data_IF_863092647612
#
_entry.id   IF_863092647612
#
_cell.length_a   1.000
_cell.length_b   1.000
_cell.length_c   1.000
_cell.angle_alpha   90.00
_cell.angle_beta   90.00
_cell.angle_gamma   90.00
#
_symmetry.space_group_name_H-M   'P 1'
#
loop_
_entity.id
_entity.type
_entity.pdbx_description
1 polymer ?
#
# COMPACT_ATOMS: atom_id res chain seq x y z
N UNK A 1 12.07 12.61 12.07
CA UNK A 1 10.72 11.66 12.56
C UNK A 1 11.02 10.78 11.64
N UNK A 2 10.19 11.45 10.32
CA UNK A 2 9.33 10.87 9.31
C UNK A 2 10.75 10.28 8.50
N UNK A 3 11.60 10.26 8.27
CA UNK A 3 13.25 9.93 7.69
C UNK A 3 13.37 8.42 8.43
N UNK A 4 13.44 8.65 9.65
CA UNK A 4 13.63 7.35 10.81
C UNK A 4 12.85 6.32 10.10
N UNK A 5 11.91 6.46 9.43
CA UNK A 5 10.49 5.73 9.41
C UNK A 5 10.53 4.94 7.75
N UNK A 6 10.50 6.36 7.23
CA UNK A 6 10.44 6.08 5.58
C UNK A 6 12.24 5.79 4.87
N UNK A 7 13.05 5.98 5.65
CA UNK A 7 14.49 6.41 4.87
C UNK A 7 14.81 4.98 4.24
N UNK A 8 14.54 3.95 4.63
CA UNK A 8 14.53 2.55 3.71
C UNK A 8 14.03 2.74 3.12
N UNK A 9 12.76 2.60 2.76
CA UNK A 9 11.65 2.59 1.76
C UNK A 9 12.19 3.69 0.96
N UNK A 10 12.52 5.05 1.11
CA UNK A 10 13.06 5.62 0.15
C UNK A 10 13.93 5.62 -0.97
N UNK A 11 15.12 4.93 0.25
CA UNK A 11 16.45 4.02 -0.11
C UNK A 11 16.28 3.00 -1.55
N UNK A 12 15.24 2.12 -0.82
CA UNK A 12 14.75 1.03 -2.17
C UNK A 12 14.00 1.81 -3.30
N UNK A 13 13.57 3.12 -3.00
CA UNK A 13 12.28 3.38 -3.93
C UNK A 13 13.61 3.84 -4.83
N UNK A 14 14.71 5.08 -4.42
CA UNK A 14 16.03 5.31 -5.26
C UNK A 14 16.61 4.40 -5.89
N UNK A 15 16.92 2.97 -5.54
CA UNK A 15 17.52 1.44 -6.11
C UNK A 15 16.76 0.99 -7.58
N UNK A 16 15.41 1.23 -7.01
CA UNK A 16 14.59 0.55 -7.60
C UNK A 16 14.05 1.73 -9.20
N UNK A 17 14.61 3.06 -9.08
CA UNK A 17 14.75 3.32 -9.95
C UNK A 17 15.71 3.36 -11.04
N UNK A 18 14.97 3.74 -12.47
CA UNK A 18 15.77 3.48 -13.37
C UNK A 18 16.84 4.59 -13.55
N UNK A 19 18.01 3.58 -13.44
CA UNK A 19 19.65 4.22 -13.67
C UNK A 19 20.11 4.46 -12.58
N UNK A 20 19.24 4.03 -11.50
CA UNK A 20 19.61 4.26 -9.58
C UNK A 20 19.56 5.52 -9.28
N UNK A 21 20.15 5.39 -7.57
CA UNK A 21 20.58 7.06 -7.04
C UNK A 21 21.33 8.05 -7.66
N UNK A 22 21.79 7.24 -8.77
CA UNK A 22 22.73 8.34 -9.71
C UNK A 22 21.69 9.14 -10.35
N UNK A 23 21.11 8.56 -11.24
CA UNK A 23 20.42 9.25 -12.17
C UNK A 23 18.98 9.53 -11.34
N UNK A 24 18.39 9.47 -10.26
CA UNK A 24 17.30 10.29 -9.41
C UNK A 24 17.79 11.48 -8.56
N UNK A 25 18.99 11.43 -8.01
CA UNK A 25 19.68 12.29 -7.94
C UNK A 25 19.74 13.75 -8.90
N UNK A 26 20.33 13.25 -9.89
CA UNK A 26 20.25 14.32 -11.17
C UNK A 26 18.99 14.74 -11.22
N UNK A 27 17.86 14.24 -11.45
CA UNK A 27 16.50 14.63 -11.67
C UNK A 27 16.22 15.90 -10.64
N UNK A 28 16.54 15.40 -9.33
CA UNK A 28 16.32 16.33 -8.42
C UNK A 28 17.43 17.45 -7.77
N UNK A 29 18.06 17.62 -8.97
CA UNK A 29 19.47 18.49 -9.15
C UNK A 29 20.57 18.53 -7.19
N UNK A 30 20.28 17.23 -7.09
CA UNK A 30 21.42 16.75 -6.41
C UNK A 30 22.83 15.97 -6.34
N UNK A 31 23.72 15.87 -5.74
CA UNK A 31 24.41 14.93 -5.38
C UNK A 31 24.13 13.79 -5.20
N UNK A 32 24.66 12.66 -5.71
CA UNK A 32 24.00 11.61 -5.75
C UNK A 32 24.68 10.98 -4.08
N UNK A 33 25.94 11.17 -3.95
CA UNK A 33 26.24 10.85 -2.62
C UNK A 33 25.93 11.61 -1.32
N UNK A 34 25.04 12.97 -1.67
CA UNK A 34 24.34 13.42 -0.90
C UNK A 34 22.76 13.31 -0.88
N UNK A 35 22.57 12.67 -1.88
CA UNK A 35 21.23 12.15 -1.97
C UNK A 35 21.38 10.83 -1.15
N UNK A 36 22.14 9.84 -1.06
CA UNK A 36 22.64 8.67 -0.63
C UNK A 36 22.77 8.73 1.19
N UNK A 37 23.07 9.44 1.59
CA UNK A 37 23.71 9.81 2.67
C UNK A 37 22.50 9.97 3.81
N UNK A 38 21.82 11.33 2.79
CA UNK A 38 20.69 12.00 3.48
C UNK A 38 19.47 10.55 3.68
N UNK A 39 19.30 10.11 2.86
CA UNK A 39 18.27 8.78 2.64
C UNK A 39 19.37 7.60 3.98
N UNK A 40 20.05 7.90 4.79
CA UNK A 40 21.00 6.30 5.35
C UNK A 40 20.33 7.24 6.83
N UNK A 41 19.36 6.60 7.35
CA UNK A 41 18.83 7.17 8.81
C UNK A 41 20.12 6.82 9.87
N UNK A 42 20.82 6.34 9.69
CA UNK A 42 22.42 6.00 10.60
C UNK A 42 23.61 6.91 9.62
N UNK A 43 23.13 7.75 9.18
CA UNK A 43 24.15 9.18 8.70
C UNK A 43 23.65 9.89 9.45
N UNK A 44 24.88 10.79 9.64
CA UNK A 44 24.68 12.26 10.55
C UNK A 44 24.46 13.77 9.48
N UNK A 45 23.91 13.16 8.70
CA UNK A 45 23.38 13.76 7.61
C UNK A 45 21.66 14.39 7.28
N UNK A 46 22.03 15.57 7.11
CA UNK A 46 20.12 16.21 7.31
C UNK A 46 19.66 15.25 6.51
N UNK A 47 18.44 15.20 6.78
CA UNK A 47 17.22 14.22 6.34
C UNK A 47 16.24 14.93 5.09
N UNK A 48 16.16 14.57 3.73
CA UNK A 48 15.43 15.10 2.94
C UNK A 48 13.88 16.03 3.03
N UNK A 49 14.30 17.07 2.83
CA UNK A 49 13.08 17.61 3.06
C UNK A 49 11.62 17.30 2.68
N UNK A 50 10.27 17.36 3.21
CA UNK A 50 9.09 16.32 2.67
C UNK A 50 9.17 17.10 1.40
N UNK A 51 9.16 18.15 0.36
CA UNK A 51 9.49 18.35 -0.67
C UNK A 51 9.85 17.61 -1.36
N UNK A 52 11.35 17.08 -1.04
CA UNK A 52 12.28 16.22 -1.68
C UNK A 52 11.35 14.80 -1.78
N UNK A 53 11.02 14.63 -0.56
CA UNK A 53 10.32 12.94 -0.72
C UNK A 53 9.08 12.84 -1.07
N UNK A 54 8.22 14.10 -1.21
CA UNK A 54 6.96 14.03 -2.49
C UNK A 54 7.87 13.83 -4.00
N UNK A 55 9.00 14.48 -4.51
CA UNK A 55 9.37 14.71 -5.44
C UNK A 55 9.58 13.67 -6.12
N UNK A 56 10.61 12.83 -4.69
CA UNK A 56 11.11 11.16 -5.31
C UNK A 56 9.71 10.30 -5.24
N UNK A 57 8.65 10.21 -4.43
CA UNK A 57 7.97 9.19 -4.63
C UNK A 57 6.81 9.82 -6.22
N UNK A 58 7.09 11.08 -6.67
CA UNK A 58 6.78 10.88 -7.75
C UNK A 58 7.16 10.91 -8.91
N UNK A 59 8.61 10.79 -9.01
CA UNK A 59 9.57 10.30 -9.87
C UNK A 59 9.64 9.12 -10.13
N UNK A 60 10.17 8.00 -8.85
CA UNK A 60 9.85 6.48 -8.66
C UNK A 60 8.02 5.75 -8.58
N UNK A 61 7.73 6.86 -8.44
CA UNK A 61 6.28 6.01 -8.77
C UNK A 61 5.92 4.73 -7.98
N UNK A 62 7.02 4.52 -6.61
CA UNK A 62 6.86 3.48 -5.80
C UNK A 62 6.18 3.95 -4.68
N UNK A 63 5.47 2.64 -3.90
CA UNK A 63 4.23 2.63 -2.99
C UNK A 63 4.61 3.04 -1.88
N UNK A 64 6.30 2.16 -1.51
CA UNK A 64 7.13 2.05 -0.13
C UNK A 64 6.58 3.18 0.70
N UNK A 65 7.48 4.29 0.53
CA UNK A 65 7.60 5.38 1.03
C UNK A 65 6.18 5.91 1.50
N UNK A 66 4.64 6.20 0.86
CA UNK A 66 4.02 6.33 1.01
C UNK A 66 3.44 5.62 1.96
N UNK A 67 3.54 4.06 1.95
CA UNK A 67 3.00 3.24 2.92
C UNK A 67 3.48 3.52 4.29
N UNK A 68 4.99 3.75 4.49
CA UNK A 68 5.10 4.18 5.51
C UNK A 68 4.91 5.30 6.28
N UNK A 69 5.08 6.80 5.00
CA UNK A 69 4.52 7.79 5.77
C UNK A 69 3.02 7.60 6.25
N UNK A 70 1.80 7.37 5.42
CA UNK A 70 0.78 6.39 6.10
C UNK A 70 0.65 6.15 7.66
N UNK A 71 1.20 5.14 8.34
CA UNK A 71 1.69 4.58 9.47
C UNK A 71 1.65 6.04 10.37
N UNK A 72 2.47 6.45 9.85
CA UNK A 72 3.00 7.98 11.12
C UNK A 72 1.50 8.25 11.86
N UNK A 73 0.68 8.32 10.75
CA UNK A 73 -0.97 8.89 11.52
C UNK A 73 -1.84 7.70 11.62
N UNK A 74 -1.46 6.18 11.68
CA UNK A 74 -2.13 5.20 12.02
C UNK A 74 -3.19 4.73 11.02
N UNK A 75 -2.43 5.22 9.42
CA UNK A 75 -3.36 5.11 8.71
C UNK A 75 -2.57 3.25 8.02
N UNK A 76 -3.63 2.50 7.48
CA UNK A 76 -3.35 1.66 6.83
C UNK A 76 -3.84 1.65 4.75
N UNK A 77 -2.47 1.86 4.28
CA UNK A 77 -2.88 2.20 2.98
C UNK A 77 -2.61 0.74 2.39
N UNK A 78 -4.05 0.78 1.55
CA UNK A 78 -3.88 -0.68 0.56
C UNK A 78 -3.85 -0.29 -1.11
N UNK A 79 -3.34 -1.33 -1.49
CA UNK A 79 -3.40 -0.70 -2.98
C UNK A 79 -4.60 -1.66 -3.83
N UNK A 80 -5.25 -0.79 -3.86
CA UNK A 80 -6.63 -0.51 -3.99
C UNK A 80 -6.61 0.14 -6.11
N UNK A 81 -7.07 -1.39 -6.38
CA UNK A 81 -7.39 -1.55 -8.09
C UNK A 81 -8.92 -0.74 -7.95
N UNK A 82 -9.06 0.94 -8.77
CA UNK A 82 -10.30 1.41 -8.90
C UNK A 82 -10.43 1.45 -10.20
N UNK A 83 -10.22 0.76 -11.12
CA UNK A 83 -10.15 0.87 -12.64
C UNK A 83 -11.71 0.02 -12.62
N UNK A 84 -11.90 -0.97 -11.77
CA UNK A 84 -13.53 -1.32 -11.47
C UNK A 84 -14.29 -0.22 -11.96
N UNK A 85 -14.15 1.08 -11.80
CA UNK A 85 -15.36 2.31 -11.58
C UNK A 85 -16.16 2.08 -12.76
N UNK A 86 -16.60 1.61 -13.77
CA UNK A 86 -16.86 1.55 -14.86
C UNK A 86 -18.69 0.81 -14.79
N UNK A 87 -18.82 -0.07 -13.73
CA UNK A 87 -20.08 -0.54 -13.31
C UNK A 87 -21.15 0.61 -12.11
N UNK A 88 -22.61 -0.03 -13.06
CA UNK A 88 -23.35 1.12 -12.35
C UNK A 88 -23.33 0.83 -10.65
N UNK A 89 -24.31 1.66 -10.53
CA UNK A 89 -24.74 1.50 -8.82
C UNK A 89 -25.34 0.33 -8.37
N UNK A 90 -26.27 -0.43 -9.14
CA UNK A 90 -26.17 -1.26 -8.70
C UNK A 90 -25.95 -2.30 -9.00
N UNK A 91 -24.98 -2.57 -10.11
CA UNK A 91 -23.61 -3.49 -10.59
C UNK A 91 -22.85 -3.76 -9.68
N UNK A 92 -22.36 -2.47 -8.45
CA UNK A 92 -21.63 -2.80 -7.61
C UNK A 92 -21.74 -3.10 -6.28
N UNK A 93 -23.62 -3.13 -6.14
CA UNK A 93 -24.03 -3.36 -5.05
C UNK A 93 -24.35 -5.03 -5.17
N UNK A 94 -24.67 -5.42 -6.23
CA UNK A 94 -24.71 -6.86 -6.46
C UNK A 94 -23.24 -7.50 -6.26
N UNK A 95 -22.35 -6.79 -6.89
CA UNK A 95 -21.03 -7.47 -6.86
C UNK A 95 -20.37 -7.44 -5.36
N UNK A 96 -20.76 -6.57 -4.48
CA UNK A 96 -20.36 -6.26 -3.12
C UNK A 96 -21.03 -7.71 -2.49
N UNK A 97 -22.54 -8.08 -2.66
CA UNK A 97 -22.99 -8.78 -1.85
C UNK A 97 -22.71 -9.96 -2.17
N UNK A 98 -22.37 -10.37 -3.62
CA UNK A 98 -21.75 -11.35 -3.65
C UNK A 98 -20.14 -12.04 -3.47
N UNK A 99 -19.79 -11.03 -3.33
CA UNK A 99 -18.05 -10.87 -3.04
C UNK A 99 -18.08 -11.27 -1.15
N UNK A 100 -19.37 -10.95 -0.34
CA UNK A 100 -20.18 -11.31 0.78
C UNK A 100 -20.02 -12.49 1.40
N UNK A 101 -20.84 -13.37 0.17
CA UNK A 101 -21.41 -14.43 0.13
C UNK A 101 -20.50 -15.09 0.30
N UNK A 102 -19.26 -15.13 -0.79
CA UNK A 102 -18.27 -16.21 -0.86
C UNK A 102 -17.38 -15.90 0.10
N UNK A 103 -16.94 -14.42 0.70
CA UNK A 103 -16.36 -14.63 1.50
C UNK A 103 -16.82 -15.27 2.90
N UNK A 104 -17.92 -15.11 3.64
CA UNK A 104 -19.38 -15.88 4.23
C UNK A 104 -18.89 -17.31 4.15
N UNK A 105 -18.75 -18.08 2.87
CA UNK A 105 -18.54 -19.38 2.73
C UNK A 105 -17.93 -19.99 3.20
N UNK A 106 -15.94 -18.85 2.24
CA UNK A 106 -15.10 -19.46 2.95
C UNK A 106 -14.29 -19.35 5.06
N UNK A 107 -15.36 -18.37 5.21
CA UNK A 107 -14.74 -18.06 6.54
C UNK A 107 -16.07 -19.41 7.47
N UNK A 108 -17.12 -19.35 6.84
CA UNK A 108 -17.75 -21.28 7.66
C UNK A 108 -17.07 -22.08 7.55
N UNK A 109 -16.24 -22.40 6.67
CA UNK A 109 -15.21 -23.74 5.94
C UNK A 109 -14.32 -23.86 7.38
N UNK A 110 -13.75 -22.35 7.78
CA UNK A 110 -12.30 -22.31 8.36
C UNK A 110 -12.98 -22.25 9.57
N UNK A 111 -14.57 -21.92 9.39
CA UNK A 111 -15.11 -21.84 11.39
C UNK A 111 -14.49 -23.28 12.20
N UNK A 112 -15.01 -24.24 10.80
CA UNK A 112 -15.20 -25.74 11.60
C UNK A 112 -14.00 -25.94 11.92
N UNK A 113 -12.74 -25.59 11.33
CA UNK A 113 -11.35 -25.93 11.59
C UNK A 113 -10.84 -25.31 12.84
N UNK A 114 -11.05 -23.95 12.77
CA UNK A 114 -10.95 -22.73 14.11
C UNK A 114 -11.54 -23.46 15.28
N UNK A 115 -12.76 -23.87 15.67
CA UNK A 115 -13.58 -24.95 16.81
C UNK A 115 -12.83 -25.66 16.91
N UNK A 116 -12.45 -26.82 16.54
CA UNK A 116 -11.65 -27.60 16.72
C UNK A 116 -10.15 -28.10 16.49
N UNK A 117 -9.08 -27.21 16.53
CA UNK A 117 -7.95 -27.22 16.41
C UNK A 117 -7.27 -25.48 17.17
N UNK A 118 -8.25 -24.65 16.90
CA UNK A 118 -7.84 -23.60 17.26
C UNK A 118 -7.12 -22.54 16.58
N UNK A 119 -6.81 -23.12 15.10
CA UNK A 119 -5.91 -22.38 13.54
C UNK A 119 -6.94 -22.36 12.42
N UNK A 120 -6.34 -21.26 12.26
CA UNK A 120 -6.60 -20.58 10.87
C UNK A 120 -5.75 -21.16 9.78
N UNK A 121 -5.85 -22.37 8.50
CA UNK A 121 -4.45 -22.38 7.63
C UNK A 121 -4.34 -22.12 7.21
N UNK A 122 -2.76 -21.63 6.38
CA UNK A 122 -2.49 -21.02 5.61
C UNK A 122 -3.13 -21.27 4.39
N UNK A 123 -3.91 -21.92 3.98
CA UNK A 123 -4.75 -22.26 2.57
C UNK A 123 -5.62 -21.34 2.44
N UNK A 124 -6.27 -21.55 4.24
CA UNK A 124 -7.60 -20.49 4.30
C UNK A 124 -7.54 -18.99 3.63
N UNK A 125 -6.03 -18.78 4.68
CA UNK A 125 -5.57 -17.16 4.17
C UNK A 125 -5.22 -16.52 3.30
N UNK A 126 -4.31 -17.94 2.29
CA UNK A 126 -4.75 -17.66 0.97
C UNK A 126 -5.80 -17.91 -0.19
N UNK A 127 -6.85 -18.28 0.20
CA UNK A 127 -8.14 -17.96 -0.16
C UNK A 127 -9.14 -17.10 0.19
N UNK A 128 -8.83 -16.57 1.43
CA UNK A 128 -9.54 -15.12 2.41
C UNK A 128 -8.99 -13.97 1.50
N UNK A 129 -7.99 -13.62 1.52
CA UNK A 129 -7.00 -12.58 1.43
C UNK A 129 -7.28 -11.97 0.22
N UNK A 130 -7.58 -12.32 -1.39
CA UNK A 130 -8.13 -11.56 -2.13
C UNK A 130 -9.49 -11.53 -2.45
N UNK A 131 -10.19 -12.28 -1.64
CA UNK A 131 -11.85 -12.09 -1.19
C UNK A 131 -11.71 -10.51 0.21
N UNK A 132 -11.12 -10.42 0.60
CA UNK A 132 -11.09 -9.09 1.54
C UNK A 132 -10.49 -7.77 1.20
N UNK A 133 -9.59 -8.11 -0.26
CA UNK A 133 -9.06 -6.88 -0.66
C UNK A 133 -9.97 -6.81 -1.88
N UNK A 134 -10.71 -7.66 -2.56
CA UNK A 134 -12.00 -7.39 -3.17
C UNK A 134 -12.92 -6.72 -2.78
N UNK A 135 -13.50 -6.98 -1.75
CA UNK A 135 -14.39 -6.33 -0.15
C UNK A 135 -13.85 -5.01 0.02
N UNK A 136 -12.92 -4.77 0.07
CA UNK A 136 -12.26 -3.55 0.67
C UNK A 136 -12.68 -2.68 -0.97
N UNK A 137 -11.99 -2.92 -1.83
CA UNK A 137 -12.03 -2.19 -3.11
C UNK A 137 -13.44 -1.80 -3.17
N UNK A 138 -14.38 -2.55 -3.85
CA UNK A 138 -16.16 -2.21 -3.82
C UNK A 138 -16.49 -1.79 -2.96
N UNK A 139 -16.14 -1.71 -1.44
CA UNK A 139 -16.84 -1.09 -0.13
C UNK A 139 -16.34 0.32 -0.21
N UNK A 140 -14.96 0.61 -0.25
CA UNK A 140 -14.43 2.13 -0.64
C UNK A 140 -15.27 2.57 -1.88
N UNK A 141 -15.61 2.21 -3.01
CA UNK A 141 -16.06 2.62 -4.48
C UNK A 141 -17.37 2.64 -3.98
N UNK A 142 -18.16 2.24 -3.27
CA UNK A 142 -20.00 2.34 -2.64
C UNK A 142 -19.68 3.78 -1.36
N UNK A 143 -18.85 3.52 -0.57
CA UNK A 143 -18.60 4.13 0.06
C UNK A 143 -18.43 5.86 -0.06
N UNK A 144 -17.28 6.12 -1.13
CA UNK A 144 -16.83 7.26 -2.39
C UNK A 144 -18.21 7.45 -2.75
N UNK A 145 -19.24 7.11 -3.45
CA UNK A 145 -20.07 7.30 -4.36
C UNK A 145 -21.31 7.71 -3.34
N UNK A 146 -21.67 7.38 -2.54
CA UNK A 146 -22.68 7.38 -1.53
C UNK A 146 -22.36 8.53 -0.63
N UNK A 147 -20.81 9.17 -0.48
CA UNK A 147 -20.50 9.77 0.14
C UNK A 147 -20.35 11.39 -0.71
N UNK A 148 -20.51 11.61 -2.00
CA UNK A 148 -20.45 12.48 -3.00
C UNK A 148 -22.39 12.78 -3.22
#
# INVERSE_FOLDING_TARGET
MLVQYSGLALQRDAKAFNGGITELAKRLGKSPIGLANSLDPNHETQPPSFSTIINMIDLTQEKRAVFEICQLVNQIPMDMDMSGNDMSDEGQVKHFLSLVATASACLNKGSEHLSNDGKYDAFERKELAPLLLALNQVTASLYKRFSE
#
